data_IF_712476082198
#
_entry.id   IF_712476082198
#
_cell.length_a   1.000
_cell.length_b   1.000
_cell.length_c   1.000
_cell.angle_alpha   90.00
_cell.angle_beta   90.00
_cell.angle_gamma   90.00
#
_symmetry.space_group_name_H-M   'P 1'
#
loop_
_entity.id
_entity.type
_entity.pdbx_description
1 polymer ?
#
# COMPACT_ATOMS: atom_id res chain seq x y z
N UNK A 1 -28.89 -11.08 -13.02
CA UNK A 1 -29.03 -12.27 -12.31
C UNK A 1 -27.64 -13.01 -12.53
N UNK A 2 -26.65 -13.28 -11.89
CA UNK A 2 -25.97 -13.89 -11.87
C UNK A 2 -25.88 -15.23 -11.96
N UNK A 3 -26.89 -15.51 -11.16
CA UNK A 3 -27.19 -16.86 -10.91
C UNK A 3 -28.77 -17.02 -10.37
N UNK A 4 -29.28 -18.19 -11.22
CA UNK A 4 -30.76 -18.48 -10.50
C UNK A 4 -30.90 -19.70 -9.71
N UNK A 5 -29.69 -19.57 -8.40
CA UNK A 5 -30.09 -20.72 -7.48
C UNK A 5 -31.26 -20.94 -6.74
N UNK A 6 -31.94 -21.89 -6.64
CA UNK A 6 -33.02 -21.51 -5.33
C UNK A 6 -32.66 -23.44 -4.81
N UNK A 7 -32.80 -22.42 -3.56
CA UNK A 7 -32.90 -23.55 -2.32
C UNK A 7 -33.87 -23.43 -1.63
N UNK A 8 -34.57 -23.45 -0.62
CA UNK A 8 -35.71 -23.09 0.12
C UNK A 8 -34.91 -22.43 1.27
N UNK A 9 -33.72 -22.93 1.83
CA UNK A 9 -33.33 -22.02 2.86
C UNK A 9 -32.56 -20.92 2.76
N UNK A 10 -32.37 -20.27 1.42
CA UNK A 10 -31.70 -19.29 1.08
C UNK A 10 -32.47 -18.37 0.10
N UNK A 11 -33.99 -18.98 0.17
CA UNK A 11 -34.88 -17.92 -1.03
C UNK A 11 -36.46 -18.22 -0.53
N UNK A 12 -36.34 -17.54 1.09
CA UNK A 12 -37.69 -17.43 1.75
C UNK A 12 -38.36 -16.90 0.69
N UNK A 13 -39.94 -17.77 0.86
CA UNK A 13 -41.35 -16.91 0.16
C UNK A 13 -41.65 -15.79 0.64
N UNK A 14 -41.02 -15.77 2.29
CA UNK A 14 -41.59 -14.81 2.87
C UNK A 14 -40.85 -13.07 2.45
N UNK A 15 -39.56 -13.72 2.45
CA UNK A 15 -38.54 -12.50 2.03
C UNK A 15 -39.03 -11.88 0.72
N UNK A 16 -39.36 -13.04 -0.46
CA UNK A 16 -40.19 -11.95 -1.18
C UNK A 16 -41.41 -10.99 -1.28
N UNK A 17 -42.45 -11.70 -0.41
CA UNK A 17 -43.90 -11.05 -0.06
C UNK A 17 -43.37 -10.20 0.71
N UNK A 18 -42.37 -9.78 1.70
CA UNK A 18 -42.02 -8.67 2.97
C UNK A 18 -41.21 -7.59 1.80
N UNK A 19 -40.39 -8.08 0.76
CA UNK A 19 -39.64 -7.02 -0.32
C UNK A 19 -38.01 -6.89 0.71
N UNK A 20 -37.97 -7.82 1.40
CA UNK A 20 -36.44 -7.90 1.50
C UNK A 20 -35.36 -8.40 0.83
N UNK A 21 -34.52 -7.93 0.47
CA UNK A 21 -33.83 -8.09 -0.64
C UNK A 21 -32.67 -9.43 -0.47
N UNK A 22 -32.92 -10.05 -1.29
CA UNK A 22 -31.98 -11.67 -1.36
C UNK A 22 -30.80 -11.10 -2.14
N UNK A 23 -29.65 -11.17 -1.15
CA UNK A 23 -28.43 -10.74 -1.83
C UNK A 23 -28.03 -12.31 -2.77
N UNK A 24 -28.31 -13.42 -2.72
CA UNK A 24 -27.81 -14.67 -3.14
C UNK A 24 -27.59 -14.21 -4.50
N UNK A 25 -28.72 -14.06 -5.50
CA UNK A 25 -28.75 -14.17 -6.40
C UNK A 25 -27.82 -12.78 -7.22
N UNK A 26 -27.08 -11.89 -5.89
CA UNK A 26 -26.42 -10.82 -6.96
C UNK A 26 -25.19 -11.06 -6.71
N UNK A 27 -24.92 -11.86 -6.20
CA UNK A 27 -23.02 -12.29 -5.97
C UNK A 27 -23.16 -14.04 -6.03
N UNK A 28 -21.27 -14.35 -6.76
CA UNK A 28 -20.49 -15.84 -6.50
C UNK A 28 -20.95 -16.09 -5.29
N UNK A 29 -21.13 -15.51 -3.85
CA UNK A 29 -20.80 -16.26 -2.54
C UNK A 29 -22.00 -16.16 -2.01
N UNK A 30 -22.80 -17.32 -1.22
CA UNK A 30 -24.05 -17.17 -0.51
C UNK A 30 -23.72 -17.10 0.75
N UNK A 31 -22.75 -17.36 1.52
CA UNK A 31 -21.77 -16.83 2.64
C UNK A 31 -20.88 -15.95 2.41
N UNK A 32 -20.95 -14.35 2.79
CA UNK A 32 -20.16 -13.61 2.69
C UNK A 32 -19.78 -12.91 4.50
N UNK A 33 -18.66 -12.73 4.97
CA UNK A 33 -17.68 -11.91 5.92
C UNK A 33 -18.60 -10.81 6.30
N UNK A 34 -19.03 -10.65 7.24
CA UNK A 34 -19.85 -9.16 7.67
C UNK A 34 -18.88 -7.71 8.33
N UNK A 35 -17.62 -7.40 6.86
CA UNK A 35 -17.27 -6.63 6.87
C UNK A 35 -17.57 -5.32 7.37
N UNK A 36 -18.39 -4.82 7.43
CA UNK A 36 -19.32 -3.57 7.62
C UNK A 36 -19.81 -3.72 8.91
N UNK A 37 -19.65 -4.08 9.87
CA UNK A 37 -19.53 -5.15 11.55
C UNK A 37 -18.03 -4.07 12.02
N UNK A 38 -16.96 -4.27 11.03
CA UNK A 38 -15.88 -3.47 11.96
C UNK A 38 -15.70 -1.93 11.58
N UNK A 39 -16.19 -1.54 10.39
CA UNK A 39 -16.31 0.13 10.15
C UNK A 39 -17.46 0.28 11.34
N UNK A 40 -18.33 -0.28 11.56
CA UNK A 40 -19.64 0.61 12.36
C UNK A 40 -19.22 0.45 13.65
N UNK A 41 -18.72 -0.68 14.19
CA UNK A 41 -17.93 -0.71 15.67
C UNK A 41 -17.04 0.67 15.57
N UNK A 42 -15.48 0.83 15.17
CA UNK A 42 -14.78 1.38 15.01
C UNK A 42 -15.57 2.95 14.95
N UNK A 43 -16.56 3.45 13.80
CA UNK A 43 -16.84 4.54 14.49
C UNK A 43 -18.24 4.57 15.26
N UNK A 44 -18.64 3.60 15.96
CA UNK A 44 -19.22 3.78 17.28
C UNK A 44 -18.43 3.84 18.71
N UNK A 45 -17.47 3.53 18.74
CA UNK A 45 -16.40 3.07 19.46
C UNK A 45 -15.41 4.19 19.66
N UNK A 46 -15.10 4.86 18.48
CA UNK A 46 -14.19 6.05 18.09
C UNK A 46 -14.98 7.86 18.04
N UNK A 47 -16.32 7.46 17.63
CA UNK A 47 -16.83 8.62 16.94
C UNK A 47 -16.37 9.20 16.12
N UNK A 48 -17.12 9.50 14.75
CA UNK A 48 -16.74 10.38 13.48
C UNK A 48 -15.62 11.23 13.61
N UNK A 49 -15.91 12.37 14.76
CA UNK A 49 -14.83 13.34 14.58
C UNK A 49 -13.23 12.77 15.19
N UNK A 50 -13.24 11.50 15.21
CA UNK A 50 -11.83 11.18 15.66
C UNK A 50 -11.29 10.37 14.92
N UNK A 51 -12.06 9.75 14.23
CA UNK A 51 -11.85 8.66 12.48
C UNK A 51 -11.83 9.65 11.97
N UNK A 52 -12.42 10.93 11.57
CA UNK A 52 -11.97 11.56 10.28
C UNK A 52 -10.16 12.42 10.77
N UNK A 53 -9.74 12.27 12.10
CA UNK A 53 -8.69 13.14 12.32
C UNK A 53 -8.08 12.04 11.99
N UNK A 54 -7.75 10.71 12.52
CA UNK A 54 -7.10 9.31 11.70
C UNK A 54 -7.03 9.49 10.30
N UNK A 55 -7.56 10.06 9.49
CA UNK A 55 -7.63 10.26 7.97
C UNK A 55 -6.74 11.58 7.62
N UNK A 56 -7.05 12.24 8.45
CA UNK A 56 -6.23 13.98 7.75
C UNK A 56 -4.86 13.57 8.47
N UNK A 57 -4.90 13.33 9.23
CA UNK A 57 -3.43 12.69 10.14
C UNK A 57 -2.46 11.94 9.03
N UNK A 58 -3.22 10.78 8.29
CA UNK A 58 -2.31 10.27 6.97
C UNK A 58 -2.51 11.43 6.04
N UNK A 59 -3.45 11.68 5.48
CA UNK A 59 -3.09 12.84 4.57
C UNK A 59 -2.10 13.50 4.67
N UNK A 60 -1.92 14.84 6.14
CA UNK A 60 -1.00 15.26 6.38
C UNK A 60 0.37 14.98 6.24
N UNK A 61 0.40 13.49 6.87
CA UNK A 61 1.74 12.34 7.17
C UNK A 61 2.08 12.43 5.55
N UNK A 62 1.48 11.84 5.01
CA UNK A 62 1.97 11.88 3.45
C UNK A 62 2.09 13.46 2.78
N UNK A 63 2.49 14.33 2.79
CA UNK A 63 2.46 15.65 2.43
C UNK A 63 3.93 15.86 3.03
N UNK A 64 4.15 15.72 4.62
CA UNK A 64 5.40 15.89 5.04
C UNK A 64 6.18 15.16 4.47
N UNK A 65 5.77 13.49 4.18
CA UNK A 65 6.44 13.01 3.68
C UNK A 65 7.02 13.21 2.30
N UNK A 66 6.36 13.83 1.33
CA UNK A 66 6.59 14.50 0.24
C UNK A 66 7.75 15.45 0.08
N UNK A 67 7.70 16.12 0.88
CA UNK A 67 8.62 17.36 1.10
C UNK A 67 10.20 16.76 1.88
N UNK A 68 10.22 15.49 2.26
CA UNK A 68 11.29 15.31 2.61
C UNK A 68 12.04 14.51 1.66
N UNK A 69 11.35 13.78 1.20
CA UNK A 69 11.75 13.05 0.00
C UNK A 69 12.61 13.84 -1.13
N UNK A 70 11.63 15.06 -1.24
CA UNK A 70 11.65 16.07 -2.89
C UNK A 70 13.45 16.93 -1.89
N UNK A 71 13.17 17.15 -0.27
CA UNK A 71 14.55 17.88 -0.21
C UNK A 71 16.44 16.68 0.20
N UNK A 72 15.89 14.81 -0.12
CA UNK A 72 16.85 14.10 0.40
C UNK A 72 17.38 13.65 -1.27
N UNK A 73 18.85 13.78 -1.56
CA UNK A 73 19.23 13.52 -2.07
C UNK A 73 19.31 11.73 -2.29
N UNK A 74 19.07 11.20 -3.74
CA UNK A 74 18.99 10.57 -3.64
C UNK A 74 17.55 9.72 -4.27
N UNK A 75 16.52 10.29 -4.00
CA UNK A 75 15.46 10.33 -3.69
C UNK A 75 15.06 11.03 -5.11
N UNK A 76 13.73 10.55 -5.16
CA UNK A 76 12.50 11.48 -6.28
C UNK A 76 11.17 11.11 -6.76
N UNK A 77 10.33 12.06 -6.28
CA UNK A 77 8.79 12.01 -6.31
C UNK A 77 8.49 11.42 -7.38
N UNK A 78 7.52 10.54 -7.79
CA UNK A 78 7.32 10.13 -9.31
C UNK A 78 5.92 11.01 -9.80
N UNK A 79 5.37 11.12 -9.04
CA UNK A 79 4.19 12.47 -8.63
C UNK A 79 3.86 12.72 -7.37
N UNK A 80 3.65 13.97 -7.74
CA UNK A 80 2.51 14.44 -6.25
C UNK A 80 1.99 13.84 -5.44
N UNK A 81 1.81 13.81 -4.20
CA UNK A 81 1.30 12.73 -3.48
C UNK A 81 -0.13 13.05 -3.65
N UNK A 82 -1.14 12.17 -3.94
CA UNK A 82 -2.60 12.08 -3.74
C UNK A 82 -2.85 11.31 -2.10
N UNK A 83 -4.23 12.17 -1.80
CA UNK A 83 -4.73 11.26 -0.29
C UNK A 83 -3.31 11.27 0.49
N UNK A 84 -3.22 9.62 0.65
CA UNK A 84 -2.38 8.91 1.77
C UNK A 84 -1.22 7.76 1.04
N UNK A 85 -0.92 8.28 0.04
CA UNK A 85 -0.35 7.66 -1.36
C UNK A 85 0.72 8.36 -1.51
N UNK A 86 2.28 7.93 -1.65
CA UNK A 86 3.22 8.16 -1.38
C UNK A 86 4.31 7.70 -3.08
N UNK A 87 4.53 7.63 -3.80
CA UNK A 87 4.69 7.05 -4.76
C UNK A 87 6.30 7.99 -5.34
N UNK A 88 7.54 6.87 -5.13
CA UNK A 88 8.85 7.64 -5.12
C UNK A 88 9.91 6.32 -5.68
N UNK A 89 10.86 6.58 -5.68
CA UNK A 89 11.88 5.85 -6.41
C UNK A 89 13.59 6.25 -5.48
N UNK A 90 14.51 5.58 -5.27
CA UNK A 90 15.71 5.66 -5.59
C UNK A 90 16.19 5.97 -7.04
N UNK A 91 16.84 7.21 -6.92
CA UNK A 91 17.36 7.92 -8.32
C UNK A 91 18.47 8.04 -7.83
N UNK A 92 19.59 7.03 -8.50
CA UNK A 92 21.37 7.26 -8.51
C UNK A 92 21.28 7.93 -10.18
N UNK A 93 21.79 9.14 -10.03
CA UNK A 93 21.79 9.99 -11.37
C UNK A 93 22.33 9.75 -12.37
N UNK A 94 23.53 8.73 -12.26
CA UNK A 94 24.13 8.08 -13.16
C UNK A 94 24.20 6.76 -13.55
N UNK A 95 23.00 6.23 -13.36
CA UNK A 95 22.66 4.84 -13.83
C UNK A 95 21.47 4.92 -14.80
N UNK A 96 21.59 3.80 -15.96
CA UNK A 96 20.07 3.48 -16.90
C UNK A 96 19.35 3.53 -16.14
N UNK A 97 18.43 4.06 -17.03
CA UNK A 97 16.89 3.25 -16.68
C UNK A 97 16.32 2.05 -16.38
N UNK A 98 16.66 1.23 -16.76
CA UNK A 98 16.51 -0.42 -16.66
C UNK A 98 17.19 -0.63 -15.57
N UNK A 99 18.96 0.06 -14.73
CA UNK A 99 19.15 -0.22 -13.52
C UNK A 99 18.26 0.40 -12.81
N UNK A 100 18.19 1.58 -12.95
CA UNK A 100 17.35 2.13 -11.58
C UNK A 100 16.25 1.45 -11.17
N UNK A 101 14.99 0.81 -12.57
CA UNK A 101 14.18 0.29 -12.13
C UNK A 101 14.35 -0.70 -11.35
N UNK A 102 15.47 -2.11 -11.47
CA UNK A 102 15.76 -3.28 -11.45
C UNK A 102 16.38 -2.62 -9.33
N UNK A 103 16.99 -1.75 -9.69
CA UNK A 103 17.08 -1.70 -8.01
C UNK A 103 16.35 -1.13 -7.19
N UNK A 104 14.85 -0.34 -7.83
CA UNK A 104 14.07 -0.34 -6.78
C UNK A 104 13.22 -1.60 -6.60
N UNK A 105 13.31 -2.37 -7.52
CA UNK A 105 12.61 -3.81 -6.95
C UNK A 105 13.42 -4.42 -6.03
N UNK A 106 14.68 -4.54 -6.39
CA UNK A 106 15.51 -5.55 -5.18
C UNK A 106 15.84 -4.90 -4.05
N UNK A 107 15.90 -3.64 -4.28
CA UNK A 107 15.21 -2.93 -2.90
C UNK A 107 13.99 -3.15 -1.62
N UNK A 108 12.93 -3.50 -2.83
CA UNK A 108 11.62 -3.89 -1.56
C UNK A 108 11.74 -5.70 -1.73
N UNK A 109 12.22 -5.89 -2.81
CA UNK A 109 12.33 -7.19 -2.18
C UNK A 109 13.35 -7.77 -1.04
N UNK A 110 14.67 -7.44 -1.20
CA UNK A 110 15.45 -7.48 0.07
C UNK A 110 15.20 -7.20 1.38
N UNK A 111 14.49 -5.76 1.40
CA UNK A 111 14.07 -5.46 2.75
C UNK A 111 12.74 -6.10 3.40
N UNK A 112 11.87 -7.06 2.39
CA UNK A 112 10.93 -7.64 2.78
C UNK A 112 11.33 -8.91 2.92
N UNK A 113 12.23 -9.68 2.53
CA UNK A 113 13.45 -10.56 2.87
C UNK A 113 13.87 -10.96 3.85
N UNK A 114 14.23 -9.98 4.39
CA UNK A 114 14.83 -9.81 5.69
C UNK A 114 13.95 -9.49 6.81
N UNK A 115 12.63 -9.38 6.72
CA UNK A 115 11.60 -8.78 7.35
C UNK A 115 11.80 -7.52 8.12
N UNK A 116 12.78 -6.94 7.61
CA UNK A 116 12.51 -5.34 7.82
C UNK A 116 11.79 -4.19 7.69
N UNK A 117 11.17 -4.56 6.17
CA UNK A 117 9.86 -3.57 5.56
C UNK A 117 9.12 -4.01 4.65
N UNK A 118 7.91 -3.97 4.47
CA UNK A 118 7.18 -4.36 3.46
C UNK A 118 6.86 -2.55 2.70
N UNK A 119 7.37 -3.07 1.34
CA UNK A 119 6.75 -1.44 0.36
C UNK A 119 6.49 -2.22 -0.60
N UNK A 120 5.81 -1.45 -1.03
CA UNK A 120 4.59 -2.13 -2.25
C UNK A 120 5.94 -1.82 -3.31
N UNK A 121 5.43 -1.89 -4.28
CA UNK A 121 6.08 -2.03 -6.00
C UNK A 121 5.03 -1.62 -6.97
N UNK A 122 4.83 -0.67 -7.87
CA UNK A 122 3.98 -0.71 -8.72
C UNK A 122 4.91 0.63 -10.24
N UNK A 123 4.35 0.54 -10.74
CA UNK A 123 4.54 1.41 -12.14
C UNK A 123 4.23 2.90 -12.08
N UNK A 124 4.60 4.04 -12.58
CA UNK A 124 4.09 5.26 -12.89
C UNK A 124 4.84 5.37 -14.51
N UNK A 125 3.96 5.19 -15.22
CA UNK A 125 3.92 5.05 -16.99
C UNK A 125 5.32 3.96 -16.91
N UNK A 126 6.69 4.00 -17.21
CA UNK A 126 7.42 3.33 -17.77
C UNK A 126 8.00 2.58 -16.59
N UNK A 127 8.26 3.89 -15.24
CA UNK A 127 9.44 3.90 -14.63
C UNK A 127 8.98 3.11 -13.34
N UNK A 128 9.78 2.22 -12.75
CA UNK A 128 9.56 1.43 -11.24
C UNK A 128 9.30 2.17 -10.43
N UNK A 129 8.36 2.27 -9.40
CA UNK A 129 8.53 2.74 -8.17
C UNK A 129 7.98 1.86 -7.22
N UNK A 130 8.67 2.93 -5.62
CA UNK A 130 8.48 2.21 -4.31
C UNK A 130 7.04 3.27 -3.98
N UNK A 131 5.88 2.14 -3.32
CA UNK A 131 4.74 3.06 -3.13
C UNK A 131 4.56 2.44 -1.21
N UNK A 132 4.58 3.72 -0.70
CA UNK A 132 4.14 3.92 0.90
C UNK A 132 2.36 4.47 0.83
N UNK A 133 2.01 3.85 1.92
CA UNK A 133 0.66 4.33 2.27
C UNK A 133 0.50 4.67 3.88
N UNK A 134 0.21 5.78 4.42
CA UNK A 134 0.52 6.23 5.28
C UNK A 134 -1.03 6.42 6.31
N UNK A 135 -1.44 5.49 6.36
CA UNK A 135 -2.62 4.78 6.74
C UNK A 135 -2.59 4.50 8.53
N UNK A 136 -1.46 4.30 8.88
CA UNK A 136 -1.59 4.00 9.99
C UNK A 136 -1.42 5.22 11.43
N UNK A 137 -2.83 5.71 11.96
CA UNK A 137 -3.15 7.05 12.60
C UNK A 137 -1.41 7.15 13.86
N UNK A 138 -0.83 6.08 14.13
CA UNK A 138 0.05 6.37 15.41
C UNK A 138 1.74 6.68 14.42
N UNK A 139 1.32 6.55 12.90
CA UNK A 139 2.83 6.51 12.60
C UNK A 139 3.57 8.01 12.54
N UNK A 140 4.48 8.60 12.85
CA UNK A 140 5.42 9.63 12.32
C UNK A 140 6.17 9.93 11.39
N UNK A 141 6.63 11.17 11.07
CA UNK A 141 7.12 11.47 10.07
C UNK A 141 8.43 10.81 10.34
N UNK A 142 9.45 10.64 11.80
CA UNK A 142 10.39 10.16 12.27
C UNK A 142 10.49 8.22 11.46
N UNK A 143 9.53 8.01 11.80
CA UNK A 143 9.14 6.64 11.83
C UNK A 143 9.47 6.44 9.79
N UNK A 144 8.84 7.04 9.22
CA UNK A 144 8.87 7.35 7.81
C UNK A 144 10.57 7.42 7.39
N UNK A 145 10.88 8.40 7.74
CA UNK A 145 12.71 8.99 7.73
C UNK A 145 13.67 7.75 7.66
N UNK A 146 13.45 7.26 9.13
CA UNK A 146 13.86 5.97 9.44
C UNK A 146 13.74 4.80 8.39
N UNK A 147 12.69 4.32 8.08
CA UNK A 147 12.43 3.56 7.16
C UNK A 147 12.91 4.11 5.75
N UNK A 148 13.12 5.47 5.21
CA UNK A 148 13.43 5.94 3.78
C UNK A 148 15.29 5.71 4.04
N UNK A 149 15.71 6.10 5.03
CA UNK A 149 16.76 5.85 5.44
C UNK A 149 17.27 4.33 5.08
N UNK A 150 16.66 3.50 5.29
CA UNK A 150 17.07 2.15 5.16
C UNK A 150 16.54 1.42 3.81
N UNK A 151 15.55 2.63 3.05
CA UNK A 151 15.54 1.98 1.63
C UNK A 151 16.95 2.78 0.81
N UNK A 152 17.79 3.55 1.50
CA UNK A 152 19.08 4.22 0.68
C UNK A 152 20.04 3.41 0.91
N UNK A 153 20.10 3.07 2.16
CA UNK A 153 21.24 2.43 2.47
C UNK A 153 21.14 0.60 1.65
N UNK A 154 19.77 0.43 1.42
CA UNK A 154 20.24 -0.94 0.84
C UNK A 154 20.27 -0.77 -0.22
N UNK A 155 20.16 0.19 -1.31
CA UNK A 155 20.28 0.65 -2.35
C UNK A 155 22.07 1.02 -2.65
N UNK A 156 22.58 1.49 -1.68
CA UNK A 156 23.90 1.40 -1.34
C UNK A 156 24.46 0.44 -1.46
N UNK A 157 24.29 -0.33 -0.83
CA UNK A 157 24.62 -2.15 -0.14
C UNK A 157 24.42 -2.72 -2.17
N UNK A 158 22.88 -2.93 -2.28
CA UNK A 158 23.17 -3.46 -3.43
C UNK A 158 24.10 -3.01 -4.70
N UNK A 159 24.07 -1.65 -4.78
CA UNK A 159 24.89 -1.15 -6.29
C UNK A 159 26.12 -1.61 -6.20
N UNK A 160 27.13 -1.65 -4.69
CA UNK A 160 28.45 -2.00 -4.21
C UNK A 160 28.39 -3.31 -4.54
N UNK A 161 27.64 -4.25 -4.48
CA UNK A 161 27.71 -5.71 -4.60
C UNK A 161 27.48 -5.49 -5.70
N UNK A 162 26.67 -4.93 -6.91
CA UNK A 162 26.77 -5.35 -8.25
C UNK A 162 27.88 -4.83 -8.68
N UNK A 163 28.98 -3.98 -8.37
CA UNK A 163 29.96 -3.49 -8.49
C UNK A 163 30.99 -4.49 -8.36
N UNK A 164 30.78 -5.14 -7.55
CA UNK A 164 32.07 -6.12 -6.83
C UNK A 164 31.75 -7.81 -7.62
N UNK A 165 30.71 -7.58 -8.44
CA UNK A 165 30.05 -8.82 -9.07
C UNK A 165 29.79 -9.83 -7.73
N UNK A 166 29.42 -9.56 -6.63
CA UNK A 166 28.65 -10.48 -5.53
C UNK A 166 27.59 -10.15 -5.33
N UNK A 167 26.52 -9.59 -6.05
CA UNK A 167 24.95 -9.59 -6.00
C UNK A 167 24.46 -11.17 -5.96
N UNK A 168 23.72 -11.28 -4.89
CA UNK A 168 22.69 -12.11 -5.07
C UNK A 168 21.35 -11.82 -5.03
N UNK A 169 20.43 -12.07 -6.15
CA UNK A 169 19.06 -11.13 -5.43
C UNK A 169 18.43 -12.57 -4.98
N UNK A 170 17.22 -12.08 -3.60
CA UNK A 170 16.85 -13.20 -2.72
C UNK A 170 15.89 -13.94 -3.81
N UNK A 171 16.03 -14.98 -3.35
CA UNK A 171 14.74 -16.19 -4.22
C UNK A 171 13.78 -15.59 -3.89
N UNK A 172 12.97 -15.79 -4.54
CA UNK A 172 11.25 -15.78 -5.26
C UNK A 172 10.80 -16.92 -4.65
#
# INVERSE_FOLDING_TARGET
>A
RFIDYKADYLNSEYDEQHGVPNLVAKSLQTTRRFDALKLWFTVDALGEALYASMIDHGVYLSKQVENYINATEGLEMLVPTQFASVLFRVNPKDYPAEFVDALNQNVADELFARGEANIGVTKVGDKQSLKMTTLSPIATLENVQALLSQVLNEAERIKDEIKNGTYVPPID
#
